data_IF_057594753477
#
_entry.id   IF_057594753477
#
_cell.length_a   1.000
_cell.length_b   1.000
_cell.length_c   1.000
_cell.angle_alpha   90.00
_cell.angle_beta   90.00
_cell.angle_gamma   90.00
#
_symmetry.space_group_name_H-M   'P 1'
#
loop_
_entity.id
_entity.type
_entity.pdbx_description
1 polymer ?
#
# COMPACT_ATOMS: atom_id res chain seq x y z
N UNK A 1 -5.34 114.75 -70.26
CA UNK A 1 -5.96 113.57 -70.44
C UNK A 1 -4.90 112.49 -69.54
N UNK A 2 -4.73 113.06 -68.61
CA UNK A 2 -3.54 111.96 -67.99
C UNK A 2 -4.37 111.40 -66.64
N UNK A 3 -5.32 111.62 -66.22
CA UNK A 3 -6.30 111.30 -64.86
C UNK A 3 -7.15 109.94 -65.47
N UNK A 4 -7.59 109.72 -67.07
CA UNK A 4 -7.56 108.12 -67.65
C UNK A 4 -6.80 107.14 -67.40
N UNK A 5 -5.87 106.99 -67.37
CA UNK A 5 -4.57 106.53 -67.35
C UNK A 5 -4.31 105.75 -66.08
N UNK A 6 -4.79 106.60 -64.92
CA UNK A 6 -4.29 105.84 -63.53
C UNK A 6 -5.72 105.57 -63.01
N UNK A 7 -7.01 105.98 -63.79
CA UNK A 7 -8.30 105.35 -63.29
C UNK A 7 -8.43 103.87 -64.04
N UNK A 8 -7.97 103.29 -64.90
CA UNK A 8 -8.41 102.53 -65.21
C UNK A 8 -7.81 101.44 -64.36
N UNK A 9 -6.61 101.46 -64.45
CA UNK A 9 -5.79 99.80 -63.33
C UNK A 9 -6.40 99.86 -61.83
N UNK A 10 -6.89 101.04 -61.56
CA UNK A 10 -7.65 101.18 -60.09
C UNK A 10 -9.03 100.58 -60.21
N UNK A 11 -9.55 100.75 -61.31
CA UNK A 11 -11.02 100.39 -61.95
C UNK A 11 -10.78 99.07 -61.35
N UNK A 12 -9.70 98.19 -62.31
CA UNK A 12 -9.35 96.64 -62.10
C UNK A 12 -9.35 96.30 -61.08
N UNK A 13 -8.40 96.77 -60.26
CA UNK A 13 -8.36 96.16 -59.04
C UNK A 13 -9.35 96.37 -58.34
N UNK A 14 -10.30 97.25 -58.19
CA UNK A 14 -11.50 96.85 -57.07
C UNK A 14 -12.08 96.22 -57.84
N UNK A 15 -12.73 95.65 -59.49
CA UNK A 15 -13.28 94.94 -59.41
C UNK A 15 -12.47 93.42 -59.37
N UNK A 16 -11.24 92.90 -59.82
CA UNK A 16 -11.15 91.78 -59.47
C UNK A 16 -11.04 91.79 -57.96
N UNK A 17 -10.90 92.37 -56.34
CA UNK A 17 -10.79 92.03 -55.40
C UNK A 17 -12.35 91.96 -54.94
N UNK A 18 -13.69 92.76 -55.70
CA UNK A 18 -14.98 92.54 -55.79
C UNK A 18 -15.40 91.04 -56.14
N UNK A 19 -14.42 90.62 -57.12
CA UNK A 19 -15.00 88.81 -57.68
C UNK A 19 -14.29 88.28 -56.18
N UNK A 20 -12.82 88.52 -55.93
CA UNK A 20 -12.41 87.65 -54.99
C UNK A 20 -12.97 87.18 -53.85
N UNK A 21 -13.85 88.48 -53.60
CA UNK A 21 -14.30 88.02 -52.20
C UNK A 21 -15.47 87.66 -52.68
N UNK A 22 -16.45 87.95 -53.67
CA UNK A 22 -17.61 87.13 -53.73
C UNK A 22 -16.83 85.53 -54.15
N UNK A 23 -16.17 84.96 -54.53
CA UNK A 23 -15.40 83.83 -54.57
C UNK A 23 -15.34 83.34 -53.44
N UNK A 24 -14.98 83.95 -52.86
CA UNK A 24 -14.20 83.49 -51.38
C UNK A 24 -15.53 83.09 -50.46
N UNK A 25 -16.65 84.42 -50.61
CA UNK A 25 -17.87 83.98 -49.67
C UNK A 25 -18.68 82.93 -50.34
N UNK A 26 -18.80 82.64 -51.40
CA UNK A 26 -19.17 81.59 -52.13
C UNK A 26 -19.31 80.23 -52.01
N UNK A 27 -17.87 80.16 -51.05
CA UNK A 27 -17.51 78.79 -51.11
C UNK A 27 -18.40 78.27 -49.66
N UNK A 28 -19.84 77.58 -50.38
CA UNK A 28 -20.47 76.48 -49.51
C UNK A 28 -19.60 75.60 -48.46
N UNK A 29 -19.61 75.94 -47.10
CA UNK A 29 -19.10 75.42 -46.28
C UNK A 29 -19.54 73.65 -46.57
N UNK A 30 -18.47 72.95 -46.67
CA UNK A 30 -18.67 71.37 -46.96
C UNK A 30 -19.90 71.12 -46.21
N UNK A 31 -20.79 70.18 -46.40
CA UNK A 31 -22.07 69.91 -45.27
C UNK A 31 -21.08 68.45 -44.21
N UNK A 32 -21.09 68.54 -43.32
CA UNK A 32 -20.51 67.68 -42.51
C UNK A 32 -21.54 66.86 -42.55
N UNK A 33 -21.27 65.86 -43.68
CA UNK A 33 -22.02 64.74 -43.31
C UNK A 33 -21.74 63.76 -42.13
N UNK A 34 -22.39 64.38 -41.04
CA UNK A 34 -22.59 63.24 -39.92
C UNK A 34 -22.70 61.92 -40.03
N UNK A 35 -21.38 61.17 -40.48
CA UNK A 35 -21.88 59.63 -40.52
C UNK A 35 -22.61 58.81 -39.67
N UNK A 36 -23.78 59.11 -40.05
CA UNK A 36 -24.66 58.45 -38.42
C UNK A 36 -23.94 56.79 -38.87
N UNK A 37 -22.70 56.61 -37.71
CA UNK A 37 -21.83 55.12 -37.47
C UNK A 37 -23.27 54.13 -37.61
N UNK A 38 -23.68 53.40 -38.70
CA UNK A 38 -25.11 52.38 -38.89
C UNK A 38 -24.06 51.38 -37.60
N UNK A 39 -25.16 51.02 -36.08
CA UNK A 39 -24.52 50.08 -35.62
C UNK A 39 -24.05 48.66 -36.07
N UNK A 40 -23.23 48.57 -35.85
CA UNK A 40 -22.74 46.71 -36.27
C UNK A 40 -23.83 45.98 -35.81
N UNK A 41 -24.49 44.84 -36.38
CA UNK A 41 -25.18 44.47 -35.87
C UNK A 41 -24.33 42.71 -35.48
N UNK A 42 -24.49 43.00 -34.02
CA UNK A 42 -23.40 41.48 -33.35
C UNK A 42 -24.27 40.63 -33.27
N UNK A 43 -24.00 39.28 -33.61
CA UNK A 43 -24.67 38.37 -32.93
C UNK A 43 -24.07 37.92 -31.42
N UNK A 44 -24.74 37.88 -30.59
CA UNK A 44 -24.90 37.66 -29.54
C UNK A 44 -25.43 37.09 -28.78
N UNK A 45 -24.32 35.65 -28.82
CA UNK A 45 -25.34 34.63 -28.22
C UNK A 45 -25.27 34.81 -26.56
N UNK A 46 -26.21 34.15 -25.95
CA UNK A 46 -26.62 34.53 -24.51
C UNK A 46 -25.85 32.89 -23.93
N UNK A 47 -25.06 32.99 -23.05
CA UNK A 47 -24.69 31.78 -22.66
C UNK A 47 -25.69 31.16 -21.59
N UNK A 48 -26.10 30.41 -21.64
CA UNK A 48 -27.00 29.82 -20.41
C UNK A 48 -25.92 28.88 -19.88
N UNK A 49 -25.58 28.97 -18.57
CA UNK A 49 -24.61 28.41 -17.35
C UNK A 49 -25.63 26.91 -17.08
N UNK A 50 -25.28 25.77 -17.29
CA UNK A 50 -25.83 24.93 -16.97
C UNK A 50 -24.77 23.68 -16.39
N UNK A 51 -25.27 22.84 -15.67
CA UNK A 51 -24.27 22.01 -15.18
C UNK A 51 -23.92 20.66 -15.92
N UNK A 52 -22.47 20.73 -16.47
CA UNK A 52 -22.30 19.89 -17.62
C UNK A 52 -21.73 18.69 -17.01
N UNK A 53 -22.13 17.44 -17.39
CA UNK A 53 -21.47 16.24 -16.69
C UNK A 53 -20.49 15.47 -17.63
N UNK A 54 -19.16 15.78 -17.09
CA UNK A 54 -18.09 15.48 -17.99
C UNK A 54 -18.25 14.12 -17.81
N UNK A 55 -18.80 13.49 -18.81
CA UNK A 55 -17.87 12.03 -18.51
C UNK A 55 -16.43 11.22 -18.96
N UNK A 56 -15.72 11.24 -18.26
CA UNK A 56 -13.96 10.53 -18.62
C UNK A 56 -14.91 9.04 -18.21
N UNK A 57 -13.89 8.76 -19.53
CA UNK A 57 -13.59 6.96 -20.12
C UNK A 57 -12.32 6.87 -20.07
N UNK A 58 -11.71 6.36 -18.66
CA UNK A 58 -11.04 5.26 -18.70
C UNK A 58 -10.69 3.73 -18.68
N UNK A 59 -9.43 3.36 -18.78
CA UNK A 59 -9.14 1.85 -19.10
C UNK A 59 -8.07 1.68 -18.01
N UNK A 60 -8.48 0.86 -16.87
CA UNK A 60 -7.38 -0.22 -16.18
C UNK A 60 -7.20 -0.99 -16.15
N UNK A 61 -6.10 -1.84 -15.77
CA UNK A 61 -5.71 -3.19 -15.43
C UNK A 61 -6.45 -3.50 -13.73
N UNK A 62 -7.20 -4.29 -13.76
CA UNK A 62 -7.30 -4.78 -12.67
C UNK A 62 -6.35 -6.20 -11.66
N UNK A 63 -5.71 -5.58 -10.67
CA UNK A 63 -5.02 -6.42 -9.86
C UNK A 63 -5.62 -6.98 -8.84
N UNK A 64 -4.83 -8.04 -7.90
CA UNK A 64 -4.41 -8.39 -7.18
C UNK A 64 -4.75 -7.66 -6.16
N UNK A 65 -4.73 -7.57 -4.75
CA UNK A 65 -4.39 -6.56 -3.96
C UNK A 65 -2.98 -7.19 -3.24
N UNK A 66 -3.15 -8.58 -2.90
CA UNK A 66 -2.46 -9.06 -2.08
C UNK A 66 -1.71 -10.22 -3.46
N UNK A 67 0.09 -10.25 -3.12
CA UNK A 67 0.50 -11.55 -3.99
C UNK A 67 1.23 -11.82 -3.44
N UNK A 68 1.45 -12.88 -2.52
CA UNK A 68 2.55 -13.60 -2.20
C UNK A 68 2.98 -15.00 -2.93
N UNK A 69 4.42 -15.30 -2.56
CA UNK A 69 4.66 -16.08 -2.68
C UNK A 69 5.05 -17.34 -1.73
N UNK A 70 4.03 -18.63 -2.01
CA UNK A 70 4.04 -20.07 -0.83
C UNK A 70 5.52 -20.49 -1.26
N UNK A 71 6.13 -20.64 0.44
CA UNK A 71 7.06 -20.76 1.15
C UNK A 71 7.25 -21.66 2.15
N UNK A 72 7.87 -23.50 2.04
CA UNK A 72 8.03 -24.04 2.85
C UNK A 72 8.68 -23.28 4.43
N UNK A 73 8.41 -23.08 5.47
CA UNK A 73 9.37 -22.92 6.88
C UNK A 73 10.20 -24.00 7.45
N UNK A 74 9.73 -25.21 6.67
CA UNK A 74 10.29 -26.77 7.50
C UNK A 74 11.06 -27.44 6.30
N UNK A 75 11.65 -28.04 6.40
CA UNK A 75 12.12 -29.11 5.06
C UNK A 75 11.99 -30.45 5.53
N UNK A 76 11.21 -31.42 3.93
CA UNK A 76 10.97 -32.46 4.14
C UNK A 76 10.49 -32.81 2.60
N UNK A 77 9.90 -34.37 2.70
CA UNK A 77 9.42 -34.93 1.40
C UNK A 77 7.81 -34.45 1.28
N UNK A 78 7.04 -33.88 0.39
CA UNK A 78 5.76 -33.57 -0.12
C UNK A 78 5.03 -34.94 0.10
N UNK A 79 4.15 -35.46 1.05
CA UNK A 79 3.08 -36.62 1.11
C UNK A 79 1.75 -36.21 0.91
N UNK A 80 1.52 -34.96 0.81
CA UNK A 80 0.19 -34.72 0.37
C UNK A 80 0.04 -33.66 -0.33
N UNK A 81 -0.99 -33.15 -1.72
CA UNK A 81 -0.88 -32.23 -2.36
C UNK A 81 -2.51 -31.93 -2.74
N UNK A 82 -3.35 -31.12 -2.16
CA UNK A 82 -4.02 -30.74 -2.44
C UNK A 82 -4.62 -30.81 -4.15
N UNK A 83 -5.59 -31.43 -4.49
CA UNK A 83 -6.42 -31.92 -5.89
C UNK A 83 -6.60 -30.13 -6.40
N UNK A 84 -7.21 -28.87 -5.80
CA UNK A 84 -6.76 -27.59 -6.25
C UNK A 84 -5.68 -27.10 -6.10
N UNK A 85 -4.54 -27.74 -5.89
CA UNK A 85 -3.20 -27.14 -6.14
C UNK A 85 -3.01 -27.40 -7.81
N UNK A 86 -3.31 -26.62 -8.82
CA UNK A 86 -2.75 -26.34 -9.74
C UNK A 86 -3.32 -24.96 -10.13
N UNK A 87 -2.22 -24.56 -11.25
CA UNK A 87 -2.92 -23.23 -11.66
C UNK A 87 -4.35 -22.95 -11.94
N UNK A 88 -5.03 -21.93 -11.39
CA UNK A 88 -6.29 -21.52 -11.05
C UNK A 88 -6.94 -21.68 -10.18
N UNK A 89 -6.76 -22.78 -9.46
CA UNK A 89 -6.88 -23.36 -8.24
C UNK A 89 -7.16 -22.29 -7.33
N UNK A 90 -8.61 -22.56 -6.52
CA UNK A 90 -9.28 -21.79 -5.43
C UNK A 90 -9.06 -22.14 -3.98
N UNK A 91 -8.88 -21.50 -3.34
CA UNK A 91 -8.36 -21.75 -1.50
C UNK A 91 -8.97 -20.67 -1.13
N UNK A 92 -9.81 -21.36 0.22
CA UNK A 92 -10.46 -20.96 1.12
C UNK A 92 -9.28 -20.44 2.31
N UNK A 93 -8.99 -19.44 3.07
CA UNK A 93 -8.32 -19.15 4.24
C UNK A 93 -8.37 -20.57 5.37
N UNK A 94 -6.93 -20.66 5.45
CA UNK A 94 -7.03 -22.21 6.50
C UNK A 94 -6.90 -23.55 5.44
N UNK A 95 -7.68 -23.15 4.52
CA UNK A 95 -7.34 -24.78 3.46
C UNK A 95 -5.83 -25.32 3.26
N UNK A 96 -5.69 -26.45 3.55
CA UNK A 96 -4.48 -26.94 3.17
C UNK A 96 -3.75 -27.55 1.95
N UNK A 97 -2.84 -26.55 1.51
CA UNK A 97 -2.39 -26.79 0.21
C UNK A 97 -1.52 -28.01 0.17
N UNK A 98 -0.54 -28.38 0.92
CA UNK A 98 0.30 -29.97 1.00
C UNK A 98 0.17 -29.79 2.06
N UNK A 99 0.99 -30.89 2.69
CA UNK A 99 1.82 -31.77 3.28
C UNK A 99 3.06 -32.02 3.18
N UNK A 100 3.92 -31.70 4.51
CA UNK A 100 5.11 -32.37 4.43
C UNK A 100 5.22 -33.28 5.82
N UNK A 101 6.36 -34.11 5.17
CA UNK A 101 6.06 -35.67 5.79
C UNK A 101 6.26 -35.22 7.42
N UNK A 102 5.07 -35.35 8.41
CA UNK A 102 5.48 -34.93 9.89
C UNK A 102 6.03 -35.62 10.80
N UNK A 103 6.19 -37.36 10.08
CA UNK A 103 6.71 -37.81 11.24
C UNK A 103 8.17 -37.31 12.33
N UNK A 104 8.90 -37.02 11.57
CA UNK A 104 10.43 -36.47 12.14
C UNK A 104 9.82 -35.32 13.25
N UNK A 105 9.23 -34.34 13.02
CA UNK A 105 8.35 -33.32 13.61
C UNK A 105 7.57 -33.67 15.23
N UNK A 106 6.82 -34.97 14.82
CA UNK A 106 5.90 -35.66 15.52
C UNK A 106 7.04 -36.22 16.68
N UNK A 107 8.06 -37.30 16.41
CA UNK A 107 9.01 -37.56 17.11
C UNK A 107 9.84 -36.74 17.55
N UNK A 108 10.21 -35.55 17.39
CA UNK A 108 10.59 -34.51 18.10
C UNK A 108 9.89 -33.49 19.19
N UNK A 109 8.50 -33.25 18.93
CA UNK A 109 7.65 -33.18 19.73
C UNK A 109 7.86 -34.17 21.32
N UNK A 110 7.38 -35.46 20.81
CA UNK A 110 7.40 -36.76 21.81
C UNK A 110 8.90 -36.58 22.43
N UNK A 111 9.87 -36.31 22.03
CA UNK A 111 11.32 -36.02 22.26
C UNK A 111 11.36 -34.87 23.52
N UNK A 112 10.63 -33.80 23.19
CA UNK A 112 10.66 -32.59 23.52
C UNK A 112 9.84 -32.57 24.48
N UNK A 113 8.90 -33.12 24.55
CA UNK A 113 7.28 -33.38 25.85
C UNK A 113 8.62 -34.63 27.07
N UNK A 114 9.34 -35.52 26.73
CA UNK A 114 9.77 -35.89 27.06
C UNK A 114 10.78 -35.43 28.25
N UNK A 115 11.57 -34.07 27.55
CA UNK A 115 12.34 -33.68 28.18
C UNK A 115 11.98 -32.47 29.20
N UNK A 116 10.85 -31.98 28.87
CA UNK A 116 9.89 -31.20 30.08
C UNK A 116 9.76 -32.08 30.93
N UNK A 117 8.56 -33.60 31.22
CA UNK A 117 8.67 -34.02 32.21
C UNK A 117 9.63 -34.58 33.06
N UNK A 118 11.31 -34.67 32.47
CA UNK A 118 12.39 -34.53 33.49
C UNK A 118 12.49 -33.47 34.19
N UNK A 119 12.54 -32.10 33.54
CA UNK A 119 12.39 -31.10 33.99
C UNK A 119 11.59 -30.64 34.97
N UNK A 120 10.60 -31.06 34.70
CA UNK A 120 9.51 -30.98 36.07
C UNK A 120 10.12 -31.75 36.70
N UNK A 121 9.93 -33.39 36.93
CA UNK A 121 10.84 -34.34 37.77
C UNK A 121 11.75 -33.01 38.68
N UNK A 122 13.28 -32.69 38.08
CA UNK A 122 14.16 -32.00 38.65
C UNK A 122 13.88 -30.92 39.68
N UNK A 123 12.79 -30.31 39.25
CA UNK A 123 11.99 -29.04 39.78
C UNK A 123 11.63 -29.31 40.60
N UNK A 124 10.72 -30.69 41.28
CA UNK A 124 10.22 -31.06 42.23
C UNK A 124 11.16 -31.25 43.11
N UNK A 125 11.95 -31.98 42.83
CA UNK A 125 13.05 -32.84 43.59
C UNK A 125 13.65 -31.42 44.51
N UNK A 126 14.24 -30.32 43.62
CA UNK A 126 14.84 -29.33 44.58
C UNK A 126 13.97 -28.59 45.39
N UNK A 127 13.09 -28.19 44.53
CA UNK A 127 11.54 -27.84 45.58
C UNK A 127 11.75 -28.85 46.80
N UNK A 128 11.60 -29.31 47.03
CA UNK A 128 11.84 -30.76 48.29
C UNK A 128 12.83 -30.97 48.90
N UNK A 129 13.95 -30.54 48.32
CA UNK A 129 15.28 -30.41 49.08
C UNK A 129 15.13 -29.33 49.80
N UNK A 130 14.88 -27.86 49.01
CA UNK A 130 15.16 -26.81 49.14
C UNK A 130 14.32 -26.36 50.83
N UNK A 131 13.12 -27.11 50.76
CA UNK A 131 11.92 -27.35 52.02
C UNK A 131 12.56 -27.81 52.93
N UNK A 132 13.13 -28.97 52.75
CA UNK A 132 14.14 -29.66 53.62
C UNK A 132 14.95 -29.16 54.46
N UNK A 133 15.81 -28.03 53.65
CA UNK A 133 17.63 -27.64 54.11
C UNK A 133 16.75 -26.36 55.04
N UNK A 134 15.54 -25.47 54.60
CA UNK A 134 14.39 -24.41 55.19
C UNK A 134 14.24 -25.27 56.75
N UNK A 135 13.96 -26.11 56.82
CA UNK A 135 13.23 -26.97 57.89
C UNK A 135 14.62 -27.39 58.79
N UNK A 136 15.61 -27.81 58.32
CA UNK A 136 17.04 -28.34 59.00
C UNK A 136 17.17 -27.01 59.76
N UNK A 137 17.42 -25.90 59.08
CA UNK A 137 17.92 -24.50 59.48
C UNK A 137 16.85 -23.95 60.62
N UNK A 138 15.61 -24.06 60.69
CA UNK A 138 14.83 -24.12 61.46
C UNK A 138 15.04 -24.12 63.07
N UNK A 139 15.73 -25.77 62.79
CA UNK A 139 15.71 -26.32 63.97
C UNK A 139 17.12 -25.77 64.67
N UNK A 140 17.73 -26.04 63.74
CA UNK A 140 19.61 -26.29 64.45
C UNK A 140 20.27 -24.93 64.23
N UNK A 141 19.72 -23.71 63.33
CA UNK A 141 20.26 -22.37 62.37
C UNK A 141 20.39 -21.72 63.98
N UNK A 142 21.12 -20.70 63.68
CA UNK A 142 21.30 -19.01 64.56
C UNK A 142 21.79 -18.62 64.06
N UNK A 143 20.65 -17.32 63.54
CA UNK A 143 20.58 -16.10 62.66
C UNK A 143 19.87 -16.30 60.98
N UNK A 144 20.41 -15.36 60.30
CA UNK A 144 19.72 -16.07 58.51
C UNK A 144 20.54 -16.75 58.30
N UNK A 145 19.62 -17.49 57.67
CA UNK A 145 20.08 -18.76 56.50
C UNK A 145 20.73 -17.95 55.38
N UNK A 146 22.00 -18.37 55.11
CA UNK A 146 22.39 -17.85 53.74
C UNK A 146 21.49 -18.23 52.50
N UNK A 147 21.51 -17.79 51.10
CA UNK A 147 21.14 -17.99 50.15
C UNK A 147 21.49 -19.99 49.66
N UNK A 148 22.54 -19.50 49.82
CA UNK A 148 23.49 -21.23 49.17
C UNK A 148 22.62 -22.34 50.51
N UNK A 149 22.90 -22.27 51.78
CA UNK A 149 21.98 -23.07 52.36
C UNK A 149 20.76 -23.07 52.31
N UNK A 150 19.71 -22.16 52.10
CA UNK A 150 18.43 -22.49 51.42
C UNK A 150 18.15 -22.68 50.01
N UNK A 151 19.15 -23.14 49.31
CA UNK A 151 19.38 -23.62 48.23
C UNK A 151 18.39 -23.27 46.63
N UNK A 152 18.12 -21.70 46.83
CA UNK A 152 17.96 -20.73 46.31
C UNK A 152 18.33 -20.79 45.31
N UNK A 153 19.65 -20.93 44.82
CA UNK A 153 20.16 -20.86 43.35
C UNK A 153 20.11 -22.05 42.44
N UNK A 154 20.01 -23.51 43.50
CA UNK A 154 19.75 -24.66 43.00
C UNK A 154 18.49 -24.42 42.39
N UNK A 155 17.29 -24.14 42.70
CA UNK A 155 16.25 -23.90 42.77
C UNK A 155 15.55 -23.00 41.50
N UNK A 156 16.76 -22.03 41.38
CA UNK A 156 16.18 -20.93 40.35
C UNK A 156 16.82 -21.39 39.13
N UNK A 157 18.07 -22.26 39.14
CA UNK A 157 18.67 -23.40 37.99
C UNK A 157 17.27 -24.02 37.61
N UNK A 158 16.82 -25.36 38.23
CA UNK A 158 15.97 -26.14 37.79
C UNK A 158 14.68 -25.00 37.27
N UNK A 159 14.14 -24.22 37.89
CA UNK A 159 13.03 -23.38 37.37
C UNK A 159 13.64 -22.86 35.83
N UNK A 160 14.84 -22.56 35.66
CA UNK A 160 14.77 -21.84 34.41
C UNK A 160 15.47 -23.01 33.50
N UNK A 161 16.21 -24.19 33.72
CA UNK A 161 15.84 -25.62 32.63
C UNK A 161 14.70 -25.89 32.33
N UNK A 162 13.75 -25.96 33.54
CA UNK A 162 11.89 -25.95 33.15
C UNK A 162 11.24 -25.23 32.01
N UNK A 163 12.21 -24.01 32.12
CA UNK A 163 11.34 -22.67 30.50
C UNK A 163 12.21 -23.10 29.68
N UNK A 164 13.73 -23.49 29.62
CA UNK A 164 14.50 -23.97 28.51
C UNK A 164 13.74 -25.28 27.66
N UNK A 165 13.40 -25.78 28.55
CA UNK A 165 12.39 -27.29 28.03
C UNK A 165 11.60 -26.85 27.18
N UNK A 166 10.55 -26.25 28.11
CA UNK A 166 9.47 -25.71 27.71
C UNK A 166 9.35 -25.24 26.45
N UNK A 167 10.12 -24.15 26.01
CA UNK A 167 10.53 -23.27 24.81
C UNK A 167 11.25 -24.61 23.36
N UNK A 168 11.78 -25.44 23.95
CA UNK A 168 12.12 -26.81 22.95
C UNK A 168 10.85 -27.14 22.34
N UNK A 169 9.79 -27.99 23.49
CA UNK A 169 8.89 -28.12 22.98
C UNK A 169 8.14 -27.58 22.33
N UNK A 170 7.98 -25.94 22.61
CA UNK A 170 7.11 -25.15 21.64
C UNK A 170 7.26 -24.69 20.46
N UNK A 171 9.00 -24.94 20.32
CA UNK A 171 9.62 -24.85 19.23
C UNK A 171 9.27 -25.86 18.00
N UNK A 172 9.71 -27.43 18.94
CA UNK A 172 9.17 -28.66 17.96
C UNK A 172 7.72 -28.49 17.02
N UNK A 173 6.99 -28.24 18.12
CA UNK A 173 5.32 -27.69 17.89
C UNK A 173 5.30 -27.08 16.70
N UNK A 174 6.10 -26.11 16.75
CA UNK A 174 5.86 -25.14 15.69
C UNK A 174 5.98 -25.22 14.05
N UNK A 175 7.54 -26.23 14.24
CA UNK A 175 7.86 -26.88 13.03
C UNK A 175 6.77 -28.21 13.02
N UNK A 176 6.43 -28.93 13.66
CA UNK A 176 4.95 -29.90 13.18
C UNK A 176 4.03 -29.02 12.68
N UNK A 177 3.43 -28.13 13.24
CA UNK A 177 2.45 -27.13 12.54
C UNK A 177 2.60 -26.72 11.26
N UNK A 178 4.31 -26.03 10.91
CA UNK A 178 4.64 -25.69 9.86
C UNK A 178 4.59 -26.70 8.39
N UNK A 179 4.65 -28.01 8.79
CA UNK A 179 4.81 -29.23 8.16
C UNK A 179 3.62 -29.38 7.19
N UNK A 180 2.37 -28.62 7.43
CA UNK A 180 0.92 -28.31 7.07
C UNK A 180 0.82 -27.10 6.59
N UNK A 181 1.10 -26.82 4.76
CA UNK A 181 0.84 -25.56 4.57
C UNK A 181 -0.42 -25.29 4.23
N UNK A 182 -0.69 -24.43 4.69
CA UNK A 182 -1.96 -23.82 4.66
C UNK A 182 -2.44 -22.13 3.63
N UNK A 183 -3.51 -22.23 2.65
CA UNK A 183 -3.47 -21.17 2.43
C UNK A 183 -3.82 -19.27 3.44
N UNK A 184 -3.21 -18.62 3.45
CA UNK A 184 -3.18 -17.42 4.59
C UNK A 184 -4.41 -16.22 3.79
N UNK A 185 -5.04 -16.66 3.51
CA UNK A 185 -6.81 -15.82 2.76
C UNK A 185 -6.93 -16.80 1.80
N UNK A 186 -8.18 -15.89 2.04
CA UNK A 186 -9.09 -16.67 -0.09
C UNK A 186 -8.12 -15.91 -1.13
N UNK A 187 -8.40 -17.64 -1.63
CA UNK A 187 -7.43 -16.68 -2.98
C UNK A 187 -7.22 -17.77 -4.06
N UNK A 188 -6.30 -17.27 -5.44
CA UNK A 188 -6.23 -18.24 -6.34
C UNK A 188 -4.48 -18.27 -6.89
N UNK A 189 -4.35 -19.85 -6.36
CA UNK A 189 -3.13 -20.23 -7.24
C UNK A 189 -1.87 -19.84 -8.25
N UNK A 190 -1.69 -18.60 -8.73
CA UNK A 190 -1.15 -17.99 -9.93
C UNK A 190 -0.81 -19.38 -10.87
N UNK A 191 0.67 -19.92 -9.81
CA UNK A 191 1.78 -21.01 -10.27
C UNK A 191 2.28 -22.10 -9.22
N UNK A 192 1.94 -23.08 -10.20
CA UNK A 192 2.64 -24.38 -9.46
C UNK A 192 4.26 -24.85 -9.67
N UNK A 193 4.59 -24.56 -8.34
CA UNK A 193 6.10 -25.00 -8.52
C UNK A 193 6.70 -26.27 -7.89
N UNK A 194 5.72 -27.19 -7.44
CA UNK A 194 5.71 -28.20 -6.49
C UNK A 194 4.80 -29.55 -6.89
N UNK A 195 5.91 -30.77 -6.72
CA UNK A 195 4.67 -31.92 -6.60
C UNK A 195 4.89 -32.94 -5.82
N UNK A 196 3.85 -33.81 -5.49
CA UNK A 196 3.88 -34.93 -4.42
C UNK A 196 5.25 -35.59 -4.62
N UNK A 197 5.85 -36.28 -3.66
CA UNK A 197 7.31 -36.53 -3.37
C UNK A 197 8.12 -36.08 -3.72
N UNK A 198 8.26 -34.61 -4.29
CA UNK A 198 9.43 -33.70 -3.69
C UNK A 198 9.57 -33.50 -2.71
N UNK A 199 11.26 -33.67 -3.08
CA UNK A 199 12.19 -33.13 -1.47
C UNK A 199 12.12 -31.10 -1.02
N UNK A 200 11.29 -30.40 -0.67
CA UNK A 200 11.33 -28.94 -0.26
C UNK A 200 12.37 -28.76 1.22
N UNK A 201 12.83 -27.27 0.55
CA UNK A 201 13.74 -26.92 1.74
C UNK A 201 13.17 -25.57 1.98
N UNK A 202 13.53 -25.01 3.51
CA UNK A 202 13.39 -23.75 3.63
C UNK A 202 13.15 -22.14 2.19
N UNK A 203 12.66 -21.37 2.10
CA UNK A 203 12.60 -20.43 1.37
C UNK A 203 12.68 -20.84 -0.29
N UNK A 204 12.43 -21.99 -0.63
CA UNK A 204 12.01 -22.50 -2.14
C UNK A 204 10.53 -22.53 -2.15
N UNK A 205 10.19 -21.21 -3.20
CA UNK A 205 9.08 -21.14 -3.87
C UNK A 205 8.48 -22.00 -4.36
N UNK A 206 7.01 -22.43 -3.76
CA UNK A 206 6.48 -23.59 -4.59
C UNK A 206 5.32 -23.43 -5.17
N UNK A 207 5.23 -21.90 -5.05
CA UNK A 207 3.56 -20.98 -6.26
C UNK A 207 3.55 -19.45 -5.46
N UNK A 208 2.70 -19.23 -6.37
CA UNK A 208 2.46 -17.99 -6.26
C UNK A 208 0.81 -17.47 -5.85
N UNK A 209 0.47 -16.71 -4.95
CA UNK A 209 -0.80 -17.00 -4.37
C UNK A 209 -1.42 -15.64 -4.37
N UNK A 210 -2.61 -15.33 -5.27
CA UNK A 210 -3.14 -14.35 -5.30
C UNK A 210 -4.41 -14.17 -4.42
N UNK A 211 -4.88 -13.03 -3.83
CA UNK A 211 -5.79 -12.79 -3.15
C UNK A 211 -6.85 -12.22 -4.08
N UNK A 212 -8.23 -12.82 -3.82
CA UNK A 212 -9.95 -13.13 -4.35
C UNK A 212 -11.06 -11.60 -3.80
N UNK A 213 -10.68 -11.78 -2.79
CA UNK A 213 -11.45 -10.97 -2.01
C UNK A 213 -11.62 -9.34 -2.26
N UNK A 214 -10.33 -8.90 -2.47
CA UNK A 214 -9.78 -7.42 -2.88
C UNK A 214 -9.24 -7.27 -4.24
N UNK A 215 -9.87 -6.42 -4.86
CA UNK A 215 -8.82 -6.09 -6.27
C UNK A 215 -8.77 -4.71 -6.58
N UNK A 216 -7.79 -4.35 -6.83
CA UNK A 216 -7.51 -3.17 -7.17
C UNK A 216 -7.26 -2.49 -8.54
N UNK A 217 -8.32 -1.35 -8.71
CA UNK A 217 -8.28 -1.24 -10.49
C UNK A 217 -7.17 0.34 -10.57
N UNK A 218 -6.17 0.55 -11.51
CA UNK A 218 -5.18 1.27 -11.43
C UNK A 218 -5.79 2.23 -12.89
N UNK A 219 -6.39 3.30 -12.46
CA UNK A 219 -6.88 3.88 -13.60
C UNK A 219 -6.17 5.33 -13.70
N UNK A 220 -5.58 5.39 -15.00
CA UNK A 220 -4.66 6.86 -15.43
C UNK A 220 -6.15 7.84 -15.07
N UNK A 221 -5.88 8.97 -15.11
CA UNK A 221 -6.80 10.18 -15.24
C UNK A 221 -5.31 10.88 -15.72
#
# INVERSE_FOLDING_TARGET
MKFLKVLAPLLVLVIGASVSFVIINSKEQPASQEVEAKPRSIKAVIAKGGEIELKIFTQGSVKAKQVIDIVPQVRGQITFVSPKFVAGGNFASGEVILRIDPRDYEVAVISAESMVAESIQRLVEEEAEAALALSEWKQLGQGEASDLTLRKPQLARAEAQLKASEANLLTAKLNLERSVITAPFNGLLSTKNADLGQYLSPGVNIGEFHSTDIREVRLPL
#
